data_IF_501648214721
#
_entry.id   IF_501648214721
#
_cell.length_a   1.000
_cell.length_b   1.000
_cell.length_c   1.000
_cell.angle_alpha   90.00
_cell.angle_beta   90.00
_cell.angle_gamma   90.00
#
_symmetry.space_group_name_H-M   'P 1'
#
loop_
_entity.id
_entity.type
_entity.pdbx_description
1 polymer ?
#
# COMPACT_ATOMS: atom_id res chain seq x y z
N UNK A 1 -32.98 -48.01 6.00
CA UNK A 1 -32.58 -47.57 7.33
C UNK A 1 -31.65 -46.10 6.75
N UNK A 2 -32.17 -45.21 7.06
CA UNK A 2 -31.82 -43.71 6.32
C UNK A 2 -30.27 -43.53 6.96
N UNK A 3 -29.82 -43.15 5.92
CA UNK A 3 -28.52 -42.20 6.65
C UNK A 3 -28.31 -40.95 5.71
N UNK A 4 -29.10 -39.93 6.15
CA UNK A 4 -28.72 -39.18 5.59
C UNK A 4 -27.52 -38.17 6.18
N UNK A 5 -26.42 -37.59 5.39
CA UNK A 5 -25.31 -37.21 5.52
C UNK A 5 -25.92 -36.14 5.43
N UNK A 6 -26.15 -35.27 6.75
CA UNK A 6 -26.05 -33.52 6.26
C UNK A 6 -24.90 -33.08 6.19
N UNK A 7 -24.57 -33.31 4.81
CA UNK A 7 -23.04 -32.17 4.91
C UNK A 7 -23.01 -30.87 5.41
N UNK A 8 -23.01 -30.05 6.65
CA UNK A 8 -23.22 -28.96 6.75
C UNK A 8 -22.27 -28.19 5.78
N UNK A 9 -22.48 -27.58 4.73
CA UNK A 9 -21.95 -26.68 3.90
C UNK A 9 -21.77 -25.55 4.67
N UNK A 10 -20.76 -25.57 5.71
CA UNK A 10 -20.33 -23.83 6.23
C UNK A 10 -20.15 -23.23 5.01
N UNK A 11 -21.09 -21.79 4.89
CA UNK A 11 -20.59 -21.09 4.09
C UNK A 11 -19.86 -20.04 5.08
N UNK A 12 -18.46 -20.59 4.22
CA UNK A 12 -17.48 -19.35 4.77
C UNK A 12 -17.78 -18.06 3.68
N UNK A 13 -18.76 -17.60 4.41
CA UNK A 13 -18.47 -16.06 3.52
C UNK A 13 -17.32 -15.42 3.85
N UNK A 14 -16.35 -15.41 3.33
CA UNK A 14 -15.12 -14.89 3.53
C UNK A 14 -15.61 -13.36 2.89
N UNK A 15 -15.57 -12.53 3.55
CA UNK A 15 -16.23 -11.04 3.01
C UNK A 15 -14.80 -10.93 2.29
N UNK A 16 -14.76 -10.99 1.09
CA UNK A 16 -13.36 -10.52 0.20
C UNK A 16 -13.64 -8.57 0.71
N UNK A 17 -12.80 -8.33 1.89
CA UNK A 17 -12.49 -7.09 1.89
C UNK A 17 -11.51 -6.79 0.60
N UNK A 18 -12.30 -5.53 -0.78
CA UNK A 18 -11.85 -5.57 -1.58
C UNK A 18 -10.55 -5.00 -1.56
N UNK A 19 -9.47 -5.95 -2.30
CA UNK A 19 -8.07 -5.78 -1.73
C UNK A 19 -7.38 -5.06 -2.51
N UNK A 20 -7.08 -4.20 -1.22
CA UNK A 20 -5.67 -2.52 -1.72
C UNK A 20 -5.14 -3.16 -3.41
N UNK A 21 -5.32 -2.51 -3.98
CA UNK A 21 -4.60 -2.38 -5.64
C UNK A 21 -3.45 -1.08 -4.80
N UNK A 22 -2.65 -1.04 -6.54
CA UNK A 22 -1.09 -0.26 -6.20
C UNK A 22 -1.94 1.33 -6.22
N UNK A 23 -2.98 1.94 -6.85
CA UNK A 23 -3.19 2.52 -6.51
C UNK A 23 -3.66 3.24 -4.94
N UNK A 24 -4.41 2.60 -4.28
CA UNK A 24 -4.52 2.60 -2.55
C UNK A 24 -2.97 2.65 -2.24
N UNK A 25 -1.94 1.51 -2.20
CA UNK A 25 -0.64 1.85 -1.61
C UNK A 25 0.24 2.98 -2.17
N UNK A 26 -0.30 3.40 -3.36
CA UNK A 26 0.58 4.35 -4.12
C UNK A 26 0.01 5.86 -3.14
N UNK A 27 -1.29 6.01 -2.91
CA UNK A 27 -2.05 6.97 -2.46
C UNK A 27 -1.73 6.93 -0.93
N UNK A 28 -1.54 5.98 -0.35
CA UNK A 28 -1.20 5.98 1.01
C UNK A 28 0.75 6.51 1.33
N UNK A 29 1.06 5.58 0.33
CA UNK A 29 2.58 6.41 0.79
C UNK A 29 2.91 7.57 -0.23
N UNK A 30 1.99 8.44 -0.91
CA UNK A 30 2.03 9.73 -1.12
C UNK A 30 1.35 10.18 -0.04
N UNK A 31 0.40 10.52 0.59
CA UNK A 31 0.22 10.86 1.68
C UNK A 31 0.66 10.99 2.88
N UNK A 32 1.05 9.92 3.22
CA UNK A 32 2.79 9.40 4.50
C UNK A 32 3.59 9.93 4.01
N UNK A 33 4.30 10.58 2.94
CA UNK A 33 5.56 11.04 2.57
C UNK A 33 5.17 12.42 2.88
N UNK A 34 4.21 12.81 3.36
CA UNK A 34 3.88 14.45 2.87
C UNK A 34 3.75 14.96 4.58
N UNK A 35 3.04 13.44 5.19
CA UNK A 35 2.74 13.54 6.79
C UNK A 35 4.44 13.41 7.71
N UNK A 36 5.31 12.66 6.67
CA UNK A 36 6.16 12.14 7.65
C UNK A 36 7.78 12.73 6.97
N UNK A 37 8.42 13.53 7.41
CA UNK A 37 9.47 14.96 7.44
C UNK A 37 11.00 13.82 6.60
N UNK A 38 11.05 12.58 7.35
CA UNK A 38 12.25 11.45 6.71
C UNK A 38 11.77 10.63 5.67
N UNK A 39 10.18 10.72 4.57
CA UNK A 39 10.12 9.55 4.45
C UNK A 39 9.40 10.19 3.07
N UNK A 40 9.71 9.59 1.26
CA UNK A 40 9.84 10.33 0.19
C UNK A 40 9.28 8.98 -0.30
N UNK A 41 8.29 9.00 -1.39
CA UNK A 41 7.99 8.39 -2.77
C UNK A 41 9.02 8.67 -3.82
N UNK A 42 9.03 7.21 -4.08
CA UNK A 42 10.15 7.31 -5.26
C UNK A 42 9.47 7.51 -7.18
N UNK A 43 10.35 8.48 -7.68
CA UNK A 43 9.03 8.97 -8.65
C UNK A 43 10.00 8.25 -9.72
N UNK A 44 10.56 7.08 -9.28
CA UNK A 44 10.50 6.15 -10.52
C UNK A 44 9.57 5.09 -10.29
N UNK A 45 8.93 4.97 -9.13
CA UNK A 45 8.31 4.02 -8.62
C UNK A 45 6.92 4.41 -9.64
N UNK A 46 6.43 5.19 -9.36
CA UNK A 46 5.13 6.55 -10.10
C UNK A 46 5.47 6.03 -11.68
N UNK A 47 6.83 6.35 -11.87
CA UNK A 47 6.67 5.88 -13.51
C UNK A 47 6.31 4.34 -13.93
N UNK A 48 7.27 3.28 -13.17
CA UNK A 48 6.54 2.31 -12.84
C UNK A 48 5.33 1.10 -12.75
N UNK A 49 4.61 1.91 -11.86
CA UNK A 49 3.61 1.50 -11.20
C UNK A 49 2.79 2.31 -12.88
N UNK A 50 2.90 3.47 -13.44
CA UNK A 50 1.88 3.65 -14.60
C UNK A 50 2.27 2.76 -15.73
N UNK A 51 3.47 2.29 -16.02
CA UNK A 51 3.48 1.34 -16.71
C UNK A 51 3.12 -0.20 -16.59
N UNK A 52 3.26 -0.43 -15.69
CA UNK A 52 2.65 -1.84 -15.26
C UNK A 52 0.95 -2.14 -15.02
N UNK A 53 0.56 -0.47 -15.18
CA UNK A 53 -1.27 -0.68 -15.65
C UNK A 53 -1.33 -0.16 -16.76
N UNK A 54 -0.76 0.55 -17.49
CA UNK A 54 -0.84 0.89 -18.83
C UNK A 54 -2.08 2.15 -18.41
N UNK A 55 -2.06 2.75 -17.69
CA UNK A 55 -2.59 4.06 -17.07
C UNK A 55 -1.75 4.73 -16.04
N UNK A 56 -2.13 6.07 -15.71
CA UNK A 56 -1.33 6.49 -14.35
C UNK A 56 -2.21 5.88 -13.22
N UNK A 57 -1.02 5.48 -12.02
CA UNK A 57 -1.42 5.14 -10.57
C UNK A 57 -2.28 6.06 -10.24
N UNK A 58 -2.17 7.40 -10.24
CA UNK A 58 -3.16 8.46 -9.85
C UNK A 58 -4.75 8.33 -9.93
N UNK A 59 -4.85 8.01 -11.07
CA UNK A 59 -6.10 7.78 -11.43
C UNK A 59 -6.83 6.26 -11.31
N UNK A 60 -6.17 5.74 -10.52
CA UNK A 60 -6.92 4.11 -10.35
C UNK A 60 -7.56 4.55 -9.14
N UNK A 61 -8.97 3.44 -8.97
CA UNK A 61 -10.36 3.99 -8.59
C UNK A 61 -9.90 3.80 -7.13
N UNK A 62 -9.03 3.17 -6.09
CA UNK A 62 -8.47 3.57 -5.52
C UNK A 62 -7.86 4.46 -4.17
N UNK A 63 -6.96 5.35 -5.52
CA UNK A 63 -6.02 6.65 -5.15
C UNK A 63 -6.41 6.81 -3.55
N UNK A 64 -7.88 7.28 -3.77
CA UNK A 64 -8.12 8.63 -3.01
C UNK A 64 -8.41 8.05 -1.57
N UNK A 65 -8.71 6.36 -1.29
CA UNK A 65 -8.86 5.87 -0.06
C UNK A 65 -7.77 5.53 0.34
N UNK A 66 -6.53 5.28 -0.61
CA UNK A 66 -5.29 5.05 0.12
C UNK A 66 -4.88 6.67 0.68
N UNK A 67 -5.26 7.64 -0.17
CA UNK A 67 -4.68 9.15 0.66
C UNK A 67 -5.40 9.42 1.64
N UNK A 68 -6.57 8.74 1.72
CA UNK A 68 -7.52 9.04 3.48
C UNK A 68 -7.20 8.12 4.12
N UNK A 69 -6.76 6.60 4.10
CA UNK A 69 -6.56 5.84 4.95
C UNK A 69 -5.00 6.57 5.47
N UNK A 70 -3.93 6.82 4.92
CA UNK A 70 -2.78 7.52 5.64
C UNK A 70 -3.26 8.61 6.95
N UNK A 71 -4.05 9.20 6.45
CA UNK A 71 -5.02 10.38 7.31
C UNK A 71 -5.52 9.83 8.24
N UNK A 72 -5.94 8.66 8.51
CA UNK A 72 -6.77 7.95 9.45
C UNK A 72 -5.72 7.23 9.94
N UNK A 73 -4.71 7.11 9.73
CA UNK A 73 -3.82 6.52 9.96
C UNK A 73 -2.47 7.47 11.10
N UNK A 74 -3.03 8.58 11.08
CA UNK A 74 -2.07 9.76 11.46
C UNK A 74 -1.08 10.04 12.51
N UNK A 75 -1.41 9.24 13.40
CA UNK A 75 0.05 9.27 14.46
C UNK A 75 0.76 8.00 13.95
N UNK A 76 0.69 7.08 13.49
CA UNK A 76 1.41 5.60 12.97
C UNK A 76 2.00 5.92 11.74
N UNK A 77 1.37 6.80 10.20
CA UNK A 77 1.55 6.68 9.48
C UNK A 77 2.82 6.04 8.75
N UNK A 78 3.87 6.64 9.23
CA UNK A 78 5.22 6.82 9.04
C UNK A 78 5.50 5.65 9.68
N UNK A 79 5.66 4.99 10.26
CA UNK A 79 5.77 3.56 10.61
C UNK A 79 4.94 2.45 10.08
N UNK A 80 3.89 2.76 9.45
CA UNK A 80 3.03 2.04 8.43
C UNK A 80 3.63 1.95 7.39
N UNK A 81 3.74 3.13 7.04
CA UNK A 81 4.22 3.54 5.17
C UNK A 81 5.71 2.77 5.17
N UNK A 82 7.04 2.61 6.28
CA UNK A 82 8.21 2.46 6.05
C UNK A 82 7.59 0.98 5.95
N UNK A 83 6.92 0.26 6.95
CA UNK A 83 6.91 -1.18 7.29
C UNK A 83 6.23 -1.76 5.77
N UNK A 84 5.19 -1.43 4.92
CA UNK A 84 4.37 -1.51 3.85
C UNK A 84 5.29 -1.56 2.57
N UNK A 85 5.90 -0.14 3.08
CA UNK A 85 6.22 0.52 1.46
C UNK A 85 7.76 0.47 1.11
N UNK A 86 8.34 0.58 1.89
CA UNK A 86 9.82 0.90 2.66
C UNK A 86 11.25 0.30 1.65
N UNK A 87 12.24 0.23 1.83
CA UNK A 87 12.90 -0.88 0.79
C UNK A 87 12.59 -2.00 1.25
N UNK A 88 12.63 -2.93 2.39
CA UNK A 88 12.26 -4.00 2.38
C UNK A 88 11.05 -4.31 3.21
N UNK A 89 10.12 -3.63 2.38
CA UNK A 89 8.16 -3.57 2.72
C UNK A 89 8.03 -4.99 3.18
N UNK A 90 6.34 -4.86 3.08
CA UNK A 90 6.01 -6.35 3.19
C UNK A 90 5.06 -6.24 1.93
N UNK A 91 4.32 -5.11 1.80
CA UNK A 91 2.86 -4.96 0.73
C UNK A 91 3.64 -4.37 -0.41
N UNK A 92 4.01 -3.60 -0.64
CA UNK A 92 4.43 -2.88 -2.23
C UNK A 92 6.08 -2.27 -1.79
N UNK A 93 7.15 -3.22 -1.62
CA UNK A 93 8.20 -2.94 -1.74
C UNK A 93 9.07 -1.80 -2.46
N UNK A 94 9.92 -1.13 -1.68
CA UNK A 94 10.62 0.01 -2.38
C UNK A 94 9.63 0.82 -3.34
N UNK A 95 8.28 1.18 -3.23
CA UNK A 95 7.13 2.50 -3.09
C UNK A 95 8.09 3.78 -2.43
N UNK A 96 8.57 3.34 -1.04
CA UNK A 96 9.03 4.73 -0.52
C UNK A 96 10.43 4.19 0.41
N UNK A 97 11.34 5.20 0.48
CA UNK A 97 12.71 5.54 0.90
C UNK A 97 12.49 6.59 1.97
N UNK A 98 14.03 6.38 2.03
CA UNK A 98 14.22 7.71 3.30
C UNK A 98 14.38 8.98 2.23
N UNK A 99 14.35 10.34 2.85
CA UNK A 99 14.52 11.33 2.03
C UNK A 99 15.38 11.45 1.72
N UNK A 100 16.32 12.36 0.69
CA UNK A 100 17.90 12.08 0.24
C UNK A 100 18.32 13.22 1.66
N UNK A 101 17.42 14.38 2.26
CA UNK A 101 18.26 15.27 2.51
C UNK A 101 18.28 14.54 4.32
N UNK A 102 18.21 13.27 4.50
CA UNK A 102 17.99 12.58 5.42
C UNK A 102 19.25 13.09 6.38
N UNK A 103 19.70 13.13 7.73
CA UNK A 103 21.08 12.48 7.92
C UNK A 103 21.61 11.43 8.00
N UNK A 104 21.11 10.21 7.65
CA UNK A 104 21.48 8.91 7.64
C UNK A 104 20.33 8.34 6.60
N UNK A 105 20.30 8.58 4.88
CA UNK A 105 19.23 8.09 4.20
C UNK A 105 18.71 6.98 4.06
N UNK A 106 18.00 5.94 3.94
CA UNK A 106 17.94 4.85 3.74
C UNK A 106 17.55 4.76 2.15
N UNK A 107 18.43 4.68 1.59
CA UNK A 107 17.77 4.58 -0.25
C UNK A 107 17.65 3.36 -0.68
N UNK A 108 16.43 3.27 -1.63
CA UNK A 108 16.56 1.85 -1.66
C UNK A 108 16.93 1.51 -3.28
N UNK A 109 17.70 0.22 -3.30
CA UNK A 109 18.56 -0.26 -4.52
C UNK A 109 17.66 -1.03 -5.44
N UNK A 110 17.94 -0.49 -7.20
CA UNK A 110 16.72 -0.90 -7.85
C UNK A 110 16.66 -2.08 -8.03
#
# INVERSE_FOLDING_TARGET
MRLIIAAALALCATTASAQEDLSYHFGYALQAAGMCPGLQVRIDTERKADAKYGRSVRDGAQHMDGLYAAMDDAGNACNIAWQRYGCSGNTEPRLMQSSATASNPTLCQY
#
